data_IF_916706439069
#
_entry.id   IF_916706439069
#
_cell.length_a   1.000
_cell.length_b   1.000
_cell.length_c   1.000
_cell.angle_alpha   90.00
_cell.angle_beta   90.00
_cell.angle_gamma   90.00
#
_symmetry.space_group_name_H-M   'P 1'
#
loop_
_entity.id
_entity.type
_entity.pdbx_description
1 polymer ?
#
# COMPACT_ATOMS: atom_id res chain seq x y z
N UNK A 1 -33.04 -24.64 -5.29
CA UNK A 1 -33.46 -23.52 -6.31
C UNK A 1 -34.79 -24.00 -6.47
N UNK A 2 -34.58 -25.03 -7.41
CA UNK A 2 -35.91 -25.58 -8.06
C UNK A 2 -36.94 -25.72 -7.77
N UNK A 3 -36.86 -26.81 -6.25
CA UNK A 3 -38.55 -26.49 -5.53
C UNK A 3 -39.10 -24.97 -5.37
N UNK A 4 -38.11 -24.21 -4.88
CA UNK A 4 -38.51 -23.03 -4.65
C UNK A 4 -39.47 -22.28 -5.75
N UNK A 5 -39.08 -22.55 -7.03
CA UNK A 5 -39.65 -22.58 -8.01
C UNK A 5 -40.93 -23.02 -8.16
N UNK A 6 -41.57 -23.96 -7.77
CA UNK A 6 -42.37 -25.29 -7.54
C UNK A 6 -43.19 -24.86 -6.67
N UNK A 7 -43.02 -24.04 -5.83
CA UNK A 7 -43.84 -23.88 -4.61
C UNK A 7 -44.26 -22.70 -4.41
N UNK A 8 -43.89 -21.68 -5.46
CA UNK A 8 -44.86 -20.57 -5.92
C UNK A 8 -46.26 -20.40 -5.32
N UNK A 9 -47.08 -21.54 -5.80
CA UNK A 9 -48.48 -21.47 -5.34
C UNK A 9 -48.65 -21.64 -4.36
N UNK A 10 -47.83 -22.22 -3.44
CA UNK A 10 -47.97 -22.46 -1.94
C UNK A 10 -47.55 -21.49 -1.10
N UNK A 11 -47.93 -20.68 -0.31
CA UNK A 11 -47.57 -19.36 0.07
C UNK A 11 -47.05 -20.22 1.40
N UNK A 12 -47.47 -20.73 2.30
CA UNK A 12 -46.76 -20.75 3.73
C UNK A 12 -45.38 -21.95 3.06
N UNK A 13 -45.53 -23.09 2.52
CA UNK A 13 -44.14 -23.68 1.98
C UNK A 13 -42.92 -22.60 1.58
N UNK A 14 -43.46 -21.72 0.52
CA UNK A 14 -42.62 -20.87 -0.24
C UNK A 14 -41.66 -19.78 0.59
N UNK A 15 -42.89 -19.34 1.81
CA UNK A 15 -42.15 -18.99 2.90
C UNK A 15 -41.37 -19.54 3.67
N UNK A 16 -41.38 -20.78 4.10
CA UNK A 16 -40.23 -21.41 4.93
C UNK A 16 -38.99 -22.22 4.30
N UNK A 17 -39.25 -22.19 2.72
CA UNK A 17 -37.86 -22.31 1.71
C UNK A 17 -37.25 -21.54 1.69
N UNK A 18 -37.66 -20.04 1.17
CA UNK A 18 -37.08 -19.23 1.32
C UNK A 18 -36.62 -18.25 2.84
N UNK A 19 -37.04 -18.87 3.65
CA UNK A 19 -36.57 -18.51 4.85
C UNK A 19 -35.24 -19.21 5.24
N UNK A 20 -35.48 -20.43 4.86
CA UNK A 20 -34.28 -21.70 5.21
C UNK A 20 -33.26 -21.14 3.93
N UNK A 21 -33.61 -21.28 2.75
CA UNK A 21 -32.25 -20.58 1.88
C UNK A 21 -31.59 -19.49 2.48
N UNK A 22 -32.46 -18.20 3.25
CA UNK A 22 -31.78 -17.35 3.14
C UNK A 22 -30.75 -17.56 4.51
N UNK A 23 -31.15 -18.36 5.57
CA UNK A 23 -30.53 -18.80 6.58
C UNK A 23 -29.27 -20.10 6.23
N UNK A 24 -29.46 -20.35 5.13
CA UNK A 24 -28.09 -21.12 4.78
C UNK A 24 -27.68 -20.13 4.25
N UNK A 25 -27.71 -19.01 3.02
CA UNK A 25 -26.84 -17.85 2.73
C UNK A 25 -26.16 -17.00 4.01
N UNK A 26 -26.94 -16.95 4.95
CA UNK A 26 -26.36 -16.23 5.62
C UNK A 26 -25.20 -17.15 6.42
N UNK A 27 -25.37 -18.56 6.91
CA UNK A 27 -24.60 -19.07 8.05
C UNK A 27 -23.30 -19.03 7.09
N UNK A 28 -23.61 -19.39 5.62
CA UNK A 28 -22.71 -19.82 4.71
C UNK A 28 -22.11 -18.15 4.51
N UNK A 29 -22.10 -17.18 4.22
CA UNK A 29 -21.53 -15.40 4.58
C UNK A 29 -20.84 -15.67 5.55
N UNK A 30 -21.49 -16.45 7.07
CA UNK A 30 -20.73 -15.65 8.58
C UNK A 30 -19.68 -17.01 8.44
N UNK A 31 -19.66 -18.19 8.14
CA UNK A 31 -18.85 -19.14 8.01
C UNK A 31 -17.32 -18.45 7.49
N UNK A 32 -17.87 -18.08 5.56
CA UNK A 32 -16.66 -17.17 4.94
C UNK A 32 -16.27 -16.20 5.42
N UNK A 33 -16.70 -15.24 6.64
CA UNK A 33 -16.11 -13.93 7.13
C UNK A 33 -15.28 -14.64 7.76
N UNK A 34 -15.63 -15.06 9.37
CA UNK A 34 -15.21 -15.83 10.16
C UNK A 34 -13.40 -16.55 10.08
N UNK A 35 -13.84 -17.72 8.87
CA UNK A 35 -12.65 -18.35 8.39
C UNK A 35 -11.19 -17.21 7.77
N UNK A 36 -11.35 -16.02 6.75
CA UNK A 36 -11.22 -15.16 6.51
C UNK A 36 -10.70 -13.96 7.70
N UNK A 37 -11.36 -14.28 8.82
CA UNK A 37 -10.56 -13.50 9.85
C UNK A 37 -9.46 -14.08 10.33
N UNK A 38 -10.10 -15.33 10.71
CA UNK A 38 -8.96 -16.17 11.64
C UNK A 38 -7.95 -16.51 10.35
N UNK A 39 -7.63 -16.41 9.08
CA UNK A 39 -6.65 -16.31 8.45
C UNK A 39 -6.08 -15.33 8.66
N UNK A 40 -6.34 -13.97 8.81
CA UNK A 40 -5.98 -13.22 9.20
C UNK A 40 -5.02 -12.81 10.74
N UNK A 41 -5.45 -13.25 11.28
CA UNK A 41 -5.40 -13.05 12.96
C UNK A 41 -3.66 -14.11 12.92
N UNK A 42 -3.77 -14.86 12.44
CA UNK A 42 -2.85 -16.30 12.43
C UNK A 42 -1.91 -15.82 11.60
N UNK A 43 -1.55 -14.98 10.58
CA UNK A 43 -0.75 -14.09 9.42
C UNK A 43 -0.22 -12.63 10.14
N UNK A 44 -0.80 -12.41 10.98
CA UNK A 44 -0.38 -11.02 12.10
C UNK A 44 0.77 -10.83 12.32
N UNK A 45 0.83 -11.56 13.01
CA UNK A 45 2.22 -12.17 13.53
C UNK A 45 3.43 -12.46 13.07
N UNK A 46 3.32 -12.79 11.75
CA UNK A 46 4.19 -13.44 10.87
C UNK A 46 4.70 -12.32 10.01
N UNK A 47 3.22 -11.31 9.54
CA UNK A 47 4.01 -10.70 7.91
C UNK A 47 2.73 -9.57 8.24
N UNK A 48 3.24 -8.47 8.57
CA UNK A 48 2.27 -7.36 8.96
C UNK A 48 1.53 -6.83 7.50
N UNK A 49 2.79 -6.65 6.03
CA UNK A 49 2.42 -6.44 4.77
C UNK A 49 1.22 -6.85 4.40
N UNK A 50 1.09 -8.58 3.91
CA UNK A 50 0.10 -9.47 4.12
C UNK A 50 -1.38 -9.13 4.59
N UNK A 51 -1.13 -9.26 5.86
CA UNK A 51 -2.72 -8.79 6.17
C UNK A 51 -2.76 -7.71 5.96
N UNK A 52 -2.06 -6.69 5.93
CA UNK A 52 -2.84 -5.67 5.90
C UNK A 52 -3.67 -5.40 4.15
N UNK A 53 -2.71 -5.95 3.42
CA UNK A 53 -3.44 -6.29 1.88
C UNK A 53 -4.62 -7.37 1.97
N UNK A 54 -4.64 -8.66 2.85
CA UNK A 54 -5.63 -9.56 2.71
C UNK A 54 -7.02 -8.89 3.73
N UNK A 55 -6.91 -7.96 4.58
CA UNK A 55 -7.60 -7.14 5.36
C UNK A 55 -8.19 -6.24 3.97
N UNK A 56 -7.58 -5.63 3.10
CA UNK A 56 -7.94 -4.47 2.41
C UNK A 56 -8.67 -5.10 1.21
N UNK A 57 -8.44 -6.85 0.75
CA UNK A 57 -9.41 -7.40 0.23
C UNK A 57 -10.93 -7.63 0.54
N UNK A 58 -10.78 -8.26 1.96
CA UNK A 58 -11.67 -8.89 2.47
C UNK A 58 -12.84 -7.36 2.53
N UNK A 59 -12.58 -6.48 2.94
CA UNK A 59 -13.00 -5.08 2.81
C UNK A 59 -13.56 -4.67 1.98
N UNK A 60 -13.34 -5.14 0.66
CA UNK A 60 -13.48 -4.88 -0.40
C UNK A 60 -13.65 -3.18 -1.02
N UNK A 61 -12.93 -2.24 -0.13
CA UNK A 61 -12.78 -1.11 0.00
C UNK A 61 -11.24 -0.78 -1.00
N UNK A 62 -11.58 -1.42 -2.65
CA UNK A 62 -10.72 -0.92 -3.46
C UNK A 62 -10.91 1.10 -3.21
N UNK A 63 -9.53 0.69 -2.92
CA UNK A 63 -9.56 2.60 -2.29
C UNK A 63 -9.78 3.12 -3.61
N UNK A 64 -10.94 3.85 -4.00
CA UNK A 64 -10.97 4.82 -5.27
C UNK A 64 -9.51 5.65 -5.42
N UNK A 65 -9.33 4.70 -6.10
CA UNK A 65 -7.95 5.52 -6.77
C UNK A 65 -8.50 7.35 -7.20
N UNK A 66 -8.31 7.86 -6.49
CA UNK A 66 -8.77 9.44 -6.80
C UNK A 66 -8.04 9.32 -8.62
N UNK A 67 -8.55 9.70 -9.11
CA UNK A 67 -8.05 9.02 -10.97
C UNK A 67 -6.45 10.14 -10.50
N UNK A 68 -5.40 9.49 -11.06
CA UNK A 68 -3.51 9.55 -11.28
C UNK A 68 -3.94 11.44 -11.46
N UNK A 69 -5.24 12.04 -12.01
CA UNK A 69 -4.80 13.45 -11.85
C UNK A 69 -5.63 14.54 -11.31
N UNK A 70 -6.42 13.72 -9.77
CA UNK A 70 -6.91 14.89 -9.17
C UNK A 70 -6.04 15.23 -8.01
N UNK A 71 -6.13 16.66 -7.55
CA UNK A 71 -5.15 16.91 -6.28
C UNK A 71 -6.42 17.85 -5.34
N UNK A 72 -5.82 18.12 -4.09
CA UNK A 72 -7.04 18.83 -3.84
C UNK A 72 -6.52 20.41 -3.37
N UNK A 73 -7.40 21.26 -3.50
CA UNK A 73 -7.04 22.75 -3.66
C UNK A 73 -7.00 23.28 -1.85
N UNK A 74 -6.42 24.27 -1.55
CA UNK A 74 -6.42 24.99 0.03
C UNK A 74 -7.74 24.77 0.41
N UNK A 75 -8.68 25.60 -0.24
CA UNK A 75 -9.54 25.20 0.24
C UNK A 75 -11.32 24.09 0.05
N UNK A 76 -9.82 22.99 -0.02
CA UNK A 76 -10.68 21.70 0.18
C UNK A 76 -11.10 21.11 -0.89
N UNK A 77 -11.84 21.89 -1.96
CA UNK A 77 -12.26 21.40 -2.97
C UNK A 77 -11.49 20.13 -4.09
N UNK A 78 -11.78 18.99 -4.58
CA UNK A 78 -11.23 18.25 -5.86
C UNK A 78 -10.70 18.81 -6.89
N UNK A 79 -9.55 19.37 -7.14
CA UNK A 79 -9.00 19.86 -8.25
C UNK A 79 -9.17 18.54 -9.55
N UNK A 80 -9.70 18.47 -10.60
CA UNK A 80 -9.31 17.20 -12.06
C UNK A 80 -8.73 17.72 -13.19
N UNK A 81 -8.83 18.86 -12.53
CA UNK A 81 -8.24 19.91 -14.27
C UNK A 81 -6.72 19.80 -14.47
N UNK A 82 -6.14 19.52 -15.60
CA UNK A 82 -4.67 19.77 -15.66
C UNK A 82 -4.26 20.75 -15.36
N UNK A 83 -4.58 21.82 -15.84
CA UNK A 83 -4.23 23.62 -15.10
C UNK A 83 -4.56 23.87 -14.45
N UNK A 84 -4.99 23.69 -13.51
CA UNK A 84 -5.76 23.73 -11.87
C UNK A 84 -4.35 22.98 -11.03
N UNK A 85 -4.15 21.45 -11.64
CA UNK A 85 -3.29 20.93 -10.85
C UNK A 85 -1.90 21.39 -10.98
N UNK A 86 -1.04 21.63 -12.15
CA UNK A 86 -0.24 22.32 -12.51
C UNK A 86 0.05 23.75 -11.27
N UNK A 87 -0.78 24.82 -11.54
CA UNK A 87 -0.92 25.96 -10.47
C UNK A 87 -0.99 25.52 -9.64
N UNK A 88 -1.49 24.37 -8.75
CA UNK A 88 -1.42 23.92 -7.24
C UNK A 88 -0.16 23.40 -7.13
N UNK A 89 0.70 22.67 -8.05
CA UNK A 89 1.71 22.10 -7.61
C UNK A 89 2.95 23.09 -7.99
N UNK A 90 2.82 24.12 -9.03
CA UNK A 90 3.94 25.24 -8.63
C UNK A 90 3.41 26.34 -7.17
N UNK A 91 2.01 26.20 -6.56
CA UNK A 91 2.19 26.84 -5.33
C UNK A 91 2.61 26.65 -4.20
N UNK A 92 2.28 24.95 -4.50
CA UNK A 92 3.10 24.34 -3.54
C UNK A 92 4.39 24.63 -3.06
N UNK A 93 5.08 24.47 -4.57
CA UNK A 93 6.15 24.53 -4.28
C UNK A 93 6.70 25.94 -3.74
N UNK A 94 6.34 27.09 -4.08
CA UNK A 94 6.53 28.08 -3.64
C UNK A 94 6.35 28.40 -2.25
N UNK A 95 5.08 28.09 -1.44
CA UNK A 95 4.79 27.87 -0.15
C UNK A 95 6.00 26.83 0.66
N UNK A 96 6.75 25.90 -0.39
CA UNK A 96 7.48 25.38 0.12
C UNK A 96 8.90 25.84 0.19
N UNK A 97 9.57 27.00 -0.65
CA UNK A 97 10.52 27.61 -0.46
C UNK A 97 10.56 28.93 -0.32
N UNK A 98 9.63 29.47 0.30
CA UNK A 98 9.81 30.76 0.34
C UNK A 98 10.75 31.14 1.54
N UNK A 99 10.83 30.44 2.23
CA UNK A 99 12.02 30.76 3.42
C UNK A 99 13.22 30.46 3.03
N UNK A 100 13.41 32.16 3.18
CA UNK A 100 14.89 32.85 2.52
C UNK A 100 15.70 31.96 3.37
N UNK A 101 15.89 31.57 4.49
CA UNK A 101 16.90 30.74 4.96
C UNK A 101 16.83 28.88 4.67
N UNK A 102 17.62 29.59 3.04
CA UNK A 102 18.52 28.43 2.61
C UNK A 102 19.43 27.83 3.94
N UNK A 103 19.50 26.16 4.70
CA UNK A 103 20.46 26.39 5.53
C UNK A 103 21.44 26.52 4.99
N UNK A 104 22.48 27.30 6.04
CA UNK A 104 24.00 27.32 5.78
C UNK A 104 24.25 25.68 5.94
N UNK A 105 24.44 25.30 4.77
CA UNK A 105 25.46 24.09 4.46
C UNK A 105 26.68 23.94 5.27
N UNK A 106 27.48 23.93 6.58
CA UNK A 106 28.21 24.01 6.92
C UNK A 106 28.82 23.15 6.17
N UNK A 107 30.00 24.02 4.91
CA UNK A 107 30.43 22.76 3.99
C UNK A 107 32.08 22.75 4.79
N UNK A 108 31.51 22.19 6.53
CA UNK A 108 32.72 21.23 6.86
C UNK A 108 32.66 19.50 6.16
N UNK A 109 32.93 19.41 5.29
CA UNK A 109 33.25 18.46 4.29
C UNK A 109 34.42 17.29 5.22
N UNK A 110 35.13 17.97 5.99
CA UNK A 110 36.55 17.28 6.61
C UNK A 110 35.62 16.28 7.70
N UNK A 111 35.06 15.19 6.98
CA UNK A 111 34.59 14.16 7.95
C UNK A 111 36.08 13.15 8.96
N UNK A 112 36.44 12.39 9.80
CA UNK A 112 37.34 12.40 10.18
C UNK A 112 38.26 11.96 9.14
N UNK A 113 39.71 11.82 9.43
CA UNK A 113 40.86 11.39 8.73
C UNK A 113 40.56 9.78 8.79
N UNK A 114 40.20 8.82 7.47
CA UNK A 114 40.26 7.71 7.17
C UNK A 114 41.70 7.04 8.19
N UNK A 115 41.04 5.88 9.06
CA UNK A 115 42.20 5.92 9.36
C UNK A 115 42.37 4.17 8.68
N UNK A 116 43.93 3.87 9.20
CA UNK A 116 44.61 2.71 8.68
C UNK A 116 43.53 1.30 8.82
N UNK A 117 43.09 0.92 9.56
CA UNK A 117 42.51 0.23 10.40
C UNK A 117 41.03 0.22 9.62
N UNK A 118 40.37 0.87 9.35
CA UNK A 118 39.10 1.18 8.33
C UNK A 118 39.43 0.57 6.90
N UNK A 119 40.59 0.96 6.25
CA UNK A 119 41.29 0.51 5.08
C UNK A 119 41.24 -1.14 5.04
N UNK A 120 42.07 -1.37 6.33
CA UNK A 120 42.24 -3.05 6.39
C UNK A 120 40.65 -3.49 6.83
N UNK A 121 40.19 -3.06 7.42
CA UNK A 121 38.77 -3.90 7.73
C UNK A 121 37.39 -4.13 6.64
N UNK A 122 37.77 -2.96 5.37
CA UNK A 122 37.28 -2.84 4.33
C UNK A 122 37.71 -3.81 3.53
N UNK A 123 39.32 -4.10 2.90
CA UNK A 123 39.90 -4.53 2.66
C UNK A 123 39.27 -6.09 2.72
N UNK A 124 39.43 -6.46 3.89
CA UNK A 124 38.93 -7.89 4.45
C UNK A 124 37.87 -8.31 4.42
N UNK A 125 36.75 -7.41 4.36
CA UNK A 125 35.14 -7.35 4.09
C UNK A 125 34.93 -7.70 2.48
N UNK A 126 36.14 -6.99 1.33
CA UNK A 126 35.93 -7.10 0.22
C UNK A 126 35.64 -8.54 -0.09
N UNK A 127 34.55 -9.32 -1.24
CA UNK A 127 34.66 -11.05 -1.49
C UNK A 127 35.85 -10.30 -2.26
N UNK A 128 36.61 -11.45 -2.62
CA UNK A 128 37.37 -11.61 -3.83
C UNK A 128 36.67 -12.43 -5.29
N UNK A 129 36.06 -11.57 -5.66
CA UNK A 129 35.30 -11.96 -6.92
C UNK A 129 34.18 -11.35 -7.89
N UNK A 130 34.96 -9.77 -7.70
CA UNK A 130 34.98 -8.78 -9.55
C UNK A 130 36.75 -8.59 -9.51
N UNK A 131 36.80 -8.96 -10.46
CA UNK A 131 37.64 -8.76 -11.88
C UNK A 131 38.71 -7.97 -11.67
N UNK A 132 40.00 -9.14 -11.69
CA UNK A 132 41.38 -8.42 -11.95
C UNK A 132 41.22 -7.80 -13.41
N UNK A 133 41.22 -5.85 -13.09
CA UNK A 133 41.77 -5.32 -14.17
C UNK A 133 42.90 -5.32 -14.32
N UNK A 134 43.31 -5.57 -15.86
CA UNK A 134 44.69 -5.98 -16.32
C UNK A 134 44.97 -4.40 -16.63
N UNK A 135 45.88 -3.33 -15.73
CA UNK A 135 46.55 -2.45 -16.05
C UNK A 135 47.44 -2.40 -16.82
N UNK A 136 47.81 -3.30 -18.01
CA UNK A 136 48.18 -2.95 -19.42
C UNK A 136 48.91 -1.73 -19.23
N UNK A 137 50.69 -1.63 -19.06
CA UNK A 137 51.22 -0.33 -18.98
C UNK A 137 51.92 -0.10 -20.24
N UNK A 138 51.11 0.53 -21.10
CA UNK A 138 52.08 1.25 -22.48
C UNK A 138 53.33 2.01 -21.80
#
# INVERSE_FOLDING_TARGET
MEERRKSKNVEAKYKDLHRNIKIKCNAAKEEWINQQCQEIEQTLNIDSKFTHAKIKDVNGKKIKCSSPGCIKSKDGTMLMEKNKILNRWSECVEDLFKDDEKPKIKKNIEGPTILEEEIEAAIKKMKNGKVRDQIIYQ
#
